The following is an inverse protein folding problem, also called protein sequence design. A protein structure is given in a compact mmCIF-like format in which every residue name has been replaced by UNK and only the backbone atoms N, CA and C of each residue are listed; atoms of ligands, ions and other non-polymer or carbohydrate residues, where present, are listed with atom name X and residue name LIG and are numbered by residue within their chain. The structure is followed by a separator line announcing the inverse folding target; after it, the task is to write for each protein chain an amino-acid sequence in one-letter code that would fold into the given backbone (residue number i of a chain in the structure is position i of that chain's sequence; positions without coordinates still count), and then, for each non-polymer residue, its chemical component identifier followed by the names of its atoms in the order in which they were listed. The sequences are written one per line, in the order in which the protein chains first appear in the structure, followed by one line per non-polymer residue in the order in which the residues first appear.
data_IF_296473227202
#
_entry.id   IF_296473227202
#
_cell.length_a   1.000
_cell.length_b   1.000
_cell.length_c   1.000
_cell.angle_alpha   90.00
_cell.angle_beta   90.00
_cell.angle_gamma   90.00
#
_symmetry.space_group_name_H-M   'P 1'
#
loop_
_entity.id
_entity.type
_entity.pdbx_description
1 polymer ?
#
# COMPACT_ATOMS: atom_id res chain seq x y z
N UNK A 1 19.93 5.36 -13.82
CA UNK A 1 18.77 6.01 -13.45
C UNK A 1 17.62 5.54 -13.77
N UNK A 2 17.31 4.29 -13.02
CA UNK A 2 16.21 3.68 -13.43
C UNK A 2 15.27 5.16 -12.85
N UNK A 3 14.56 5.73 -13.78
CA UNK A 3 13.18 6.55 -13.26
C UNK A 3 12.07 5.74 -12.25
N UNK A 4 11.87 5.79 -11.35
CA UNK A 4 11.23 5.45 -10.48
C UNK A 4 9.62 5.42 -10.72
N UNK A 5 8.53 4.73 -10.77
CA UNK A 5 7.11 4.67 -10.91
C UNK A 5 6.75 5.72 -9.91
N UNK A 6 5.96 6.88 -10.55
CA UNK A 6 5.26 7.86 -9.80
C UNK A 6 4.52 7.48 -8.81
N UNK A 7 4.09 7.55 -7.78
CA UNK A 7 3.63 7.02 -6.68
C UNK A 7 2.31 8.33 -6.60
N UNK A 8 1.16 7.66 -6.74
CA UNK A 8 0.07 9.13 -6.28
C UNK A 8 -0.57 8.67 -5.12
N UNK A 9 -0.26 9.64 -4.05
CA UNK A 9 -1.22 9.65 -3.12
C UNK A 9 -2.52 9.69 -2.77
N UNK A 10 -3.43 10.95 -3.51
CA UNK A 10 -4.05 11.48 -3.84
C UNK A 10 -5.39 10.57 -3.96
N UNK A 11 -5.83 10.08 -3.18
CA UNK A 11 -6.93 9.19 -3.32
C UNK A 11 -8.12 9.87 -4.25
N UNK A 12 -8.68 11.11 -4.15
CA UNK A 12 -9.48 11.48 -5.35
C UNK A 12 -9.25 11.34 -6.66
N UNK A 13 -8.22 10.78 -6.93
CA UNK A 13 -7.88 11.12 -8.39
C UNK A 13 -8.52 9.42 -9.16
N UNK A 14 -8.76 8.55 -8.01
CA UNK A 14 -9.37 7.37 -8.16
C UNK A 14 -10.52 7.57 -8.37
N UNK A 15 -11.07 8.10 -7.77
CA UNK A 15 -12.92 8.39 -7.76
C UNK A 15 -13.57 8.90 -9.86
N UNK A 16 -14.46 8.38 -9.27
CA UNK A 16 -14.91 8.43 -10.80
C UNK A 16 -15.58 10.12 -11.21
N UNK A 17 -15.63 10.99 -12.33
CA UNK A 17 -15.57 12.42 -12.79
C UNK A 17 -16.90 12.41 -12.43
N UNK A 18 -17.61 11.75 -12.85
CA UNK A 18 -19.79 11.65 -13.07
C UNK A 18 -19.84 11.93 -11.17
N UNK A 19 -19.33 11.84 -10.20
CA UNK A 19 -19.69 11.76 -8.58
C UNK A 19 -19.75 13.34 -8.59
N UNK A 20 -20.82 13.71 -7.46
CA UNK A 20 -20.74 15.29 -6.96
C UNK A 20 -19.90 15.82 -6.61
N UNK A 21 -19.26 14.56 -5.70
CA UNK A 21 -17.48 15.58 -5.04
C UNK A 21 -16.67 15.87 -5.85
N UNK A 22 -16.60 15.19 -7.39
CA UNK A 22 -16.10 15.21 -8.02
C UNK A 22 -16.06 16.81 -9.37
N UNK A 23 -16.96 16.57 -9.70
CA UNK A 23 -17.92 17.62 -10.12
C UNK A 23 -18.13 19.00 -9.29
N UNK A 24 -17.76 18.91 -7.87
CA UNK A 24 -17.84 20.02 -6.91
C UNK A 24 -16.02 20.63 -6.76
N UNK A 25 -15.38 19.51 -6.78
CA UNK A 25 -13.75 19.75 -6.95
C UNK A 25 -13.60 20.35 -7.62
N UNK A 26 -13.57 20.39 -8.77
CA UNK A 26 -13.45 20.89 -10.16
C UNK A 26 -13.97 22.15 -10.21
N UNK A 27 -15.01 22.51 -9.75
CA UNK A 27 -15.75 23.79 -9.99
C UNK A 27 -14.83 24.76 -8.83
N UNK A 28 -14.77 24.01 -7.84
CA UNK A 28 -13.92 24.99 -7.11
C UNK A 28 -12.19 25.12 -7.34
N UNK A 29 -12.00 24.02 -8.03
CA UNK A 29 -10.24 24.81 -8.94
C UNK A 29 -10.49 25.07 -9.74
N UNK A 30 -11.34 25.14 -11.01
CA UNK A 30 -11.53 26.20 -12.21
C UNK A 30 -12.00 27.14 -12.14
N UNK A 31 -13.26 27.63 -11.12
CA UNK A 31 -13.88 28.87 -10.80
C UNK A 31 -13.28 29.64 -9.57
N UNK A 32 -12.78 28.70 -8.79
CA UNK A 32 -12.91 29.64 -7.58
C UNK A 32 -11.03 29.87 -7.17
N UNK A 33 -10.58 28.96 -7.97
CA UNK A 33 -8.76 28.60 -7.58
C UNK A 33 -9.05 28.20 -6.21
N UNK A 34 -9.66 27.84 -5.56
CA UNK A 34 -9.70 26.35 -4.68
C UNK A 34 -9.23 25.24 -4.27
N UNK A 35 -8.64 24.44 -6.11
CA UNK A 35 -8.41 23.36 -5.51
C UNK A 35 -7.37 22.74 -4.60
N UNK A 36 -7.14 23.41 -4.39
CA UNK A 36 -6.03 23.02 -3.37
C UNK A 36 -5.80 24.13 -1.65
N UNK A 37 -6.03 23.53 -0.72
CA UNK A 37 -5.63 24.56 0.59
C UNK A 37 -5.63 23.79 1.44
N UNK A 38 -4.56 24.58 2.56
CA UNK A 38 -5.03 24.34 3.91
C UNK A 38 -5.55 25.56 4.99
N UNK A 39 -5.69 25.00 6.21
CA UNK A 39 -6.34 25.90 7.30
C UNK A 39 -5.28 25.59 8.26
N UNK A 40 -4.60 27.04 8.49
CA UNK A 40 -3.85 27.17 9.63
C UNK A 40 -4.45 27.66 10.96
N UNK A 41 -3.90 26.98 12.03
CA UNK A 41 -4.52 27.32 13.45
C UNK A 41 -3.20 28.42 13.97
N UNK A 42 -3.29 29.55 14.25
CA UNK A 42 -2.33 30.16 15.12
C UNK A 42 -2.62 30.56 16.18
N UNK A 43 -1.95 29.71 16.99
CA UNK A 43 -1.84 29.62 18.52
C UNK A 43 -1.11 30.88 19.39
N UNK A 44 -2.03 31.97 19.71
CA UNK A 44 -1.91 32.73 20.88
C UNK A 44 -0.53 33.98 20.04
N UNK A 45 -0.99 34.25 18.77
CA UNK A 45 0.09 35.00 17.76
C UNK A 45 -0.93 36.58 18.43
N UNK A 46 -0.28 37.54 18.67
CA UNK A 46 -1.16 38.93 17.66
C UNK A 46 -0.77 38.98 16.30
N UNK A 47 -2.13 40.37 16.06
CA UNK A 47 -2.37 40.49 15.28
C UNK A 47 -0.99 41.36 13.63
N UNK A 48 -0.13 41.86 14.61
CA UNK A 48 1.24 42.04 13.79
C UNK A 48 2.12 41.01 13.49
N UNK A 49 2.33 40.04 14.40
CA UNK A 49 2.79 38.75 14.13
C UNK A 49 2.19 37.68 13.13
N UNK A 50 1.01 37.87 12.97
CA UNK A 50 0.22 37.39 11.93
C UNK A 50 0.19 37.78 10.74
N UNK A 51 0.28 39.32 10.11
CA UNK A 51 0.58 40.24 9.41
C UNK A 51 1.68 39.58 9.00
N UNK A 52 2.98 39.81 9.73
CA UNK A 52 4.02 39.32 9.14
C UNK A 52 4.47 38.09 8.62
N UNK A 53 3.54 37.39 9.19
CA UNK A 53 3.42 35.50 9.18
C UNK A 53 2.91 35.44 7.37
N UNK A 54 2.00 36.12 7.13
CA UNK A 54 1.29 36.30 6.35
C UNK A 54 2.11 36.56 5.35
N UNK A 55 2.02 37.86 5.26
CA UNK A 55 3.70 37.99 4.15
C UNK A 55 4.14 37.48 3.29
N UNK A 56 5.54 36.52 4.57
CA UNK A 56 6.11 35.39 4.37
C UNK A 56 5.20 34.35 3.86
N UNK A 57 4.60 34.02 4.08
CA UNK A 57 3.55 32.83 3.16
C UNK A 57 3.58 33.32 1.89
N UNK A 58 3.55 34.51 1.70
CA UNK A 58 2.37 34.99 0.11
C UNK A 58 3.71 34.44 -0.67
N UNK A 59 4.96 34.90 0.19
CA UNK A 59 6.44 35.07 -0.83
C UNK A 59 6.33 33.64 -1.44
N UNK A 60 5.39 32.01 -0.75
CA UNK A 60 6.00 31.27 -1.00
C UNK A 60 5.51 30.77 -2.29
N UNK A 61 6.77 30.25 -3.14
CA UNK A 61 6.33 29.73 -4.87
C UNK A 61 5.06 28.47 -4.61
N UNK A 62 4.36 28.13 -5.35
CA UNK A 62 3.25 27.49 -5.59
C UNK A 62 2.13 28.04 -4.28
N UNK A 63 1.98 29.10 -3.68
CA UNK A 63 1.12 30.07 -2.68
C UNK A 63 0.22 30.45 -3.60
N UNK A 64 -0.92 30.47 -3.69
CA UNK A 64 -1.68 31.88 -4.43
C UNK A 64 -2.32 32.86 -3.63
N UNK A 65 -2.88 32.44 -2.93
CA UNK A 65 -3.18 33.44 -2.01
C UNK A 65 -3.25 32.99 -0.53
N UNK A 66 -2.82 34.13 0.46
CA UNK A 66 -3.42 33.74 2.23
C UNK A 66 -4.56 35.03 2.40
N UNK A 67 -5.33 34.12 3.24
CA UNK A 67 -6.75 34.92 4.03
C UNK A 67 -6.64 34.65 5.15
N UNK A 68 -6.74 35.80 6.09
CA UNK A 68 -6.69 35.91 7.26
C UNK A 68 -7.81 36.45 8.16
N UNK A 69 -8.06 36.51 9.10
CA UNK A 69 -9.38 37.67 9.89
C UNK A 69 -9.39 39.41 9.52
N UNK A 70 -8.09 39.38 9.62
CA UNK A 70 -7.38 40.71 9.36
C UNK A 70 -8.02 41.17 7.59
N UNK A 71 -7.67 40.23 6.67
CA UNK A 71 -7.41 40.97 5.37
C UNK A 71 -9.51 41.26 5.34
N UNK A 72 -10.31 40.66 6.01
CA UNK A 72 -11.66 40.96 5.31
C UNK A 72 -12.17 42.63 6.07
N UNK A 73 -11.29 42.95 7.52
CA UNK A 73 -11.42 43.73 8.03
C UNK A 73 -10.80 45.60 7.76
N UNK A 74 -9.28 44.86 7.71
CA UNK A 74 -8.43 45.71 7.23
C UNK A 74 -7.52 45.78 8.56
N UNK A 75 -6.38 46.40 8.56
CA UNK A 75 -5.75 46.50 10.07
C UNK A 75 -6.37 47.70 11.25
N UNK A 76 -7.31 48.59 10.58
CA UNK A 76 -7.77 49.55 11.38
C UNK A 76 -8.97 49.27 11.97
N UNK A 77 -9.65 48.25 11.85
CA UNK A 77 -10.48 47.79 12.90
C UNK A 77 -10.59 46.70 13.89
N UNK A 78 -10.49 47.62 15.00
CA UNK A 78 -10.40 46.73 16.01
C UNK A 78 -11.24 45.14 16.11
N UNK A 79 -10.23 44.13 16.20
CA UNK A 79 -11.51 42.56 15.83
C UNK A 79 -12.59 42.68 16.81
N UNK A 80 -12.90 43.55 18.21
CA UNK A 80 -13.63 43.64 19.20
C UNK A 80 -15.22 43.98 18.64
N UNK A 81 -14.91 45.16 17.65
CA UNK A 81 -16.58 45.69 16.52
C UNK A 81 -16.74 45.08 16.09
N UNK A 82 -16.16 43.23 15.48
CA UNK A 82 -17.02 42.32 14.81
C UNK A 82 -17.92 41.87 15.44
N UNK A 83 -19.38 41.60 15.03
CA UNK A 83 -19.91 40.57 15.11
C UNK A 83 -19.68 39.29 16.04
N UNK A 84 -20.56 38.99 17.70
CA UNK A 84 -20.27 37.97 17.92
C UNK A 84 -19.89 36.44 17.04
N UNK A 85 -20.95 36.56 16.28
CA UNK A 85 -20.82 35.18 15.27
C UNK A 85 -19.78 34.99 14.52
N UNK A 86 -19.04 36.26 13.73
CA UNK A 86 -18.11 36.28 13.00
C UNK A 86 -16.82 35.98 13.51
N UNK A 87 -17.02 36.86 14.62
CA UNK A 87 -15.68 36.69 15.66
C UNK A 87 -15.49 35.30 16.06
N UNK A 88 -16.39 34.78 16.55
CA UNK A 88 -16.06 33.07 17.30
C UNK A 88 -15.82 32.57 16.21
N UNK A 89 -16.31 33.06 14.78
CA UNK A 89 -15.71 32.03 13.77
C UNK A 89 -14.42 31.72 12.81
N UNK A 90 -13.76 33.21 13.21
CA UNK A 90 -12.20 33.77 12.97
C UNK A 90 -11.06 33.56 14.40
N UNK A 91 -11.59 33.57 15.52
CA UNK A 91 -11.08 33.64 16.27
C UNK A 91 -11.64 33.34 17.87
N UNK A 92 -11.09 31.90 18.35
CA UNK A 92 -11.48 31.36 19.39
C UNK A 92 -10.28 31.70 20.78
N UNK A 93 -10.46 31.87 22.01
CA UNK A 93 -9.76 31.03 22.80
C UNK A 93 -8.24 31.45 22.49
N UNK A 94 -7.94 32.86 21.85
CA UNK A 94 -6.18 33.68 21.96
C UNK A 94 -6.01 32.71 20.19
N UNK A 95 -7.07 32.23 19.55
CA UNK A 95 -6.64 31.04 18.40
C UNK A 95 -7.28 32.03 17.36
N UNK A 96 -6.33 32.00 16.39
CA UNK A 96 -6.92 32.84 15.08
C UNK A 96 -6.78 31.74 13.53
N UNK A 97 -7.28 31.73 12.52
CA UNK A 97 -7.35 30.70 11.37
C UNK A 97 -6.44 31.73 10.27
N UNK A 98 -5.54 30.75 9.51
CA UNK A 98 -5.46 31.40 8.34
C UNK A 98 -5.35 30.37 7.29
N UNK A 99 -6.22 30.81 6.11
CA UNK A 99 -6.61 29.72 5.15
C UNK A 99 -5.71 30.23 4.06
N UNK A 100 -4.81 29.19 3.10
CA UNK A 100 -3.69 29.25 2.54
C UNK A 100 -4.54 28.51 1.22
N UNK A 101 -4.22 28.73 0.41
CA UNK A 101 -4.51 28.44 -1.12
C UNK A 101 -3.37 28.12 -2.05
N UNK A 102 -3.98 27.35 -2.96
CA UNK A 102 -1.86 27.16 -3.80
C UNK A 102 -2.76 27.30 -5.04
N UNK A 103 -1.49 27.47 -6.02
CA UNK A 103 -1.95 27.90 -7.41
C UNK A 103 -2.20 25.94 -8.22
N UNK A 104 -1.57 25.49 -7.49
CA UNK A 104 -1.68 23.85 -8.58
C UNK A 104 -2.28 22.78 -7.71
N UNK A 105 -2.92 21.86 -8.11
CA UNK A 105 -3.52 20.81 -7.68
C UNK A 105 -2.78 20.27 -6.50
N UNK A 106 -3.78 19.73 -5.23
CA UNK A 106 -3.15 19.32 -4.10
C UNK A 106 -2.07 18.04 -3.59
N UNK A 107 -2.71 17.38 -4.86
CA UNK A 107 -1.13 16.72 -5.03
C UNK A 107 -0.23 16.74 -6.06
N UNK A 108 -0.09 18.10 -6.48
CA UNK A 108 1.52 18.52 -7.24
C UNK A 108 2.42 18.47 -6.44
N UNK A 109 3.86 18.26 -6.78
CA UNK A 109 4.83 18.77 -6.15
C UNK A 109 5.09 20.07 -5.48
N UNK A 110 5.14 21.06 -6.41
CA UNK A 110 4.64 22.63 -6.11
C UNK A 110 4.12 22.83 -4.69
N UNK A 111 2.79 22.04 -4.78
CA UNK A 111 1.74 22.44 -3.50
C UNK A 111 2.06 21.58 -2.32
N UNK A 112 2.90 20.83 -2.58
CA UNK A 112 3.67 20.02 -1.35
C UNK A 112 4.96 20.16 -0.58
N UNK A 113 5.55 20.77 -1.60
CA UNK A 113 6.39 21.76 -1.61
C UNK A 113 6.33 22.92 -0.71
N UNK A 114 5.34 23.56 -0.85
CA UNK A 114 4.50 24.99 -0.43
C UNK A 114 3.88 24.65 0.45
N UNK A 115 3.27 23.98 1.09
CA UNK A 115 2.75 23.26 2.10
C UNK A 115 3.91 22.77 3.42
N UNK A 116 5.38 22.10 2.74
CA UNK A 116 6.55 22.01 3.73
C UNK A 116 6.97 23.43 4.33
N UNK A 117 7.21 24.63 2.84
CA UNK A 117 7.64 25.78 3.53
C UNK A 117 6.94 25.88 4.81
N UNK A 118 5.55 25.82 4.48
CA UNK A 118 4.90 26.55 5.43
C UNK A 118 4.55 26.11 6.62
N UNK A 119 4.90 25.13 6.81
CA UNK A 119 5.46 23.92 8.17
C UNK A 119 6.74 24.70 8.79
N UNK A 120 7.39 24.71 8.23
CA UNK A 120 8.92 25.44 8.24
C UNK A 120 9.33 26.58 8.82
N UNK A 121 8.62 27.34 8.09
CA UNK A 121 7.81 28.81 8.42
C UNK A 121 7.25 28.73 10.14
N UNK A 122 6.03 28.32 9.84
CA UNK A 122 4.99 28.06 11.11
C UNK A 122 5.72 27.72 12.51
N UNK A 123 6.32 26.71 11.88
CA UNK A 123 7.32 25.98 13.06
C UNK A 123 6.09 25.32 14.48
N UNK A 124 6.54 25.21 15.68
CA UNK A 124 5.46 24.81 16.77
C UNK A 124 4.25 25.70 17.01
N UNK A 125 4.96 27.29 16.72
CA UNK A 125 3.08 27.96 17.26
C UNK A 125 2.21 28.24 15.86
N UNK A 126 1.67 27.44 14.89
CA UNK A 126 0.82 26.71 14.69
C UNK A 126 0.53 25.63 14.01
N UNK A 127 -0.61 25.56 13.76
CA UNK A 127 -0.91 23.83 13.09
C UNK A 127 -1.36 23.89 11.94
N UNK A 128 -0.75 23.44 10.68
CA UNK A 128 -1.01 23.67 9.36
C UNK A 128 -1.95 22.06 9.24
N UNK A 129 -3.62 22.19 8.88
CA UNK A 129 -4.34 21.17 8.57
C UNK A 129 -5.02 21.12 7.09
N UNK A 130 -5.66 20.51 6.71
CA UNK A 130 -6.61 20.87 5.21
C UNK A 130 -5.83 19.93 4.48
N UNK A 131 -6.55 19.87 3.06
CA UNK A 131 -6.85 19.01 2.09
C UNK A 131 -5.59 18.28 1.95
N UNK A 132 -4.46 19.76 2.03
CA UNK A 132 -3.30 19.86 1.34
C UNK A 132 -2.34 18.94 2.13
N UNK A 133 -1.84 19.95 3.39
CA UNK A 133 -1.75 19.32 4.47
C UNK A 133 -1.69 17.90 4.81
N UNK A 134 -3.04 17.10 4.61
CA UNK A 134 -3.23 15.73 5.36
C UNK A 134 -2.70 15.10 4.13
N UNK A 135 -2.76 15.54 2.99
CA UNK A 135 -1.85 14.55 1.67
C UNK A 135 -0.56 14.23 2.37
N UNK A 136 0.19 15.33 2.06
CA UNK A 136 1.27 15.69 2.44
C UNK A 136 2.00 14.79 3.95
N UNK A 137 1.21 14.16 5.01
CA UNK A 137 1.00 13.40 6.04
C UNK A 137 0.74 12.18 5.83
N UNK A 138 -0.39 11.92 5.04
CA UNK A 138 -0.59 10.74 4.41
C UNK A 138 0.81 9.88 3.52
N UNK A 139 1.35 11.01 3.03
CA UNK A 139 2.65 10.62 2.30
C UNK A 139 3.86 9.92 2.87
N UNK A 140 3.88 11.00 4.14
CA UNK A 140 5.27 10.74 4.86
C UNK A 140 4.89 9.83 6.27
N UNK A 141 3.95 9.46 6.22
CA UNK A 141 3.73 7.95 7.13
C UNK A 141 3.11 7.00 6.09
N UNK A 142 2.78 7.18 5.42
CA UNK A 142 2.68 5.94 4.12
C UNK A 142 4.38 5.31 3.99
N UNK A 143 5.07 6.32 3.35
CA UNK A 143 6.58 6.15 3.44
C UNK A 143 7.42 5.07 4.65
N UNK A 144 7.18 5.71 5.92
CA UNK A 144 7.63 5.06 7.20
C UNK A 144 7.03 4.01 7.67
N UNK A 145 5.62 3.57 7.48
CA UNK A 145 4.84 2.52 7.99
C UNK A 145 4.98 1.32 7.24
N UNK A 146 4.72 1.06 5.49
CA UNK A 146 4.72 0.71 4.40
C UNK A 146 6.22 -0.29 4.65
N UNK A 147 7.12 0.50 5.16
CA UNK A 147 8.57 -0.17 5.10
C UNK A 147 8.73 -0.92 6.17
N UNK A 148 8.05 -0.57 7.26
CA UNK A 148 8.24 -1.29 8.55
C UNK A 148 7.49 -2.94 8.47
N UNK A 149 6.19 -2.60 8.17
CA UNK A 149 5.44 -3.41 7.50
C UNK A 149 5.80 -4.63 6.75
N UNK A 150 6.33 -4.44 5.73
CA UNK A 150 6.99 -5.14 5.12
C UNK A 150 8.14 -5.75 5.81
N UNK A 151 8.95 -5.61 6.33
CA UNK A 151 10.15 -5.96 7.12
C UNK A 151 9.59 -6.69 8.37
N UNK A 152 8.27 -6.66 8.85
CA UNK A 152 7.10 -7.12 9.82
C UNK A 152 6.81 -8.58 9.39
N UNK A 153 6.26 -8.52 8.02
CA UNK A 153 6.15 -9.64 7.34
C UNK A 153 7.27 -10.56 6.59
N UNK A 154 7.94 -10.36 6.28
CA UNK A 154 9.30 -11.23 5.69
C UNK A 154 9.67 -11.49 7.17
N UNK A 155 9.86 -10.93 8.30
CA UNK A 155 10.08 -12.01 9.56
C UNK A 155 9.33 -13.01 10.16
N UNK A 156 7.94 -12.53 9.49
CA UNK A 156 7.42 -13.54 10.14
C UNK A 156 6.67 -14.91 9.28
N UNK A 157 6.90 -14.52 7.85
CA UNK A 157 7.38 -15.39 6.80
C UNK A 157 7.90 -16.23 7.10
N UNK A 158 9.14 -15.32 7.25
CA UNK A 158 10.47 -16.45 7.48
C UNK A 158 10.01 -18.02 8.66
N UNK A 159 9.64 -17.00 10.07
CA UNK A 159 9.49 -17.77 11.12
C UNK A 159 8.38 -18.79 11.14
N UNK A 160 7.25 -18.21 10.24
CA UNK A 160 6.40 -19.58 9.72
C UNK A 160 7.18 -20.78 8.97
N UNK A 161 7.52 -20.12 7.77
CA UNK A 161 8.60 -21.02 6.85
C UNK A 161 9.18 -22.15 7.81
N UNK A 162 10.28 -21.95 8.64
CA UNK A 162 11.65 -22.36 9.54
C UNK A 162 10.37 -23.10 10.11
N UNK A 163 8.81 -23.30 10.52
CA UNK A 163 8.43 -24.03 11.50
C UNK A 163 7.61 -25.29 10.29
N UNK A 164 7.51 -24.78 9.14
CA UNK A 164 7.24 -25.94 8.17
C UNK A 164 7.77 -26.15 7.88
N UNK A 165 9.10 -26.23 6.99
CA UNK A 165 9.84 -26.45 5.87
C UNK A 165 11.07 -27.50 6.72
N UNK A 166 12.13 -28.23 6.64
CA UNK A 166 12.91 -29.30 7.02
C UNK A 166 14.39 -28.34 6.71
N UNK A 167 14.44 -27.37 6.78
CA UNK A 167 16.04 -26.43 6.33
C UNK A 167 15.93 -25.46 6.72
N UNK A 168 16.61 -24.21 7.59
CA UNK A 168 16.73 -23.25 7.75
C UNK A 168 17.43 -22.36 6.29
N UNK A 169 17.86 -22.47 5.36
CA UNK A 169 18.57 -22.04 3.92
C UNK A 169 16.98 -21.90 2.87
N UNK A 170 16.45 -23.01 3.16
CA UNK A 170 15.29 -23.11 2.02
C UNK A 170 14.56 -21.62 2.39
N UNK A 171 13.71 -20.85 3.58
CA UNK A 171 12.68 -19.86 3.44
C UNK A 171 13.74 -19.11 3.25
N UNK A 172 14.84 -18.52 3.34
CA UNK A 172 15.80 -17.29 3.25
C UNK A 172 15.82 -17.46 1.71
N UNK A 173 15.88 -18.46 1.03
CA UNK A 173 15.80 -18.89 -0.76
C UNK A 173 14.81 -18.59 -1.42
N UNK A 174 13.58 -18.61 -0.78
CA UNK A 174 12.33 -18.79 -0.95
C UNK A 174 12.17 -17.09 -0.71
N UNK A 175 12.80 -15.84 -0.15
CA UNK A 175 12.18 -15.13 0.21
C UNK A 175 12.85 -14.25 -0.76
N UNK A 176 14.53 -14.85 -0.86
CA UNK A 176 14.96 -14.21 -1.87
C UNK A 176 14.18 -14.21 -3.50
N UNK A 177 13.93 -15.31 -3.87
CA UNK A 177 12.87 -15.67 -5.23
C UNK A 177 11.45 -14.77 -5.01
N UNK A 178 11.00 -14.36 -3.63
CA UNK A 178 9.64 -13.24 -3.82
C UNK A 178 10.30 -12.06 -4.30
N UNK A 179 11.08 -12.04 -3.29
CA UNK A 179 12.07 -10.48 -3.23
C UNK A 179 12.35 -10.19 -4.99
N UNK A 180 12.77 -11.22 -5.48
CA UNK A 180 13.14 -10.49 -7.10
C UNK A 180 11.84 -10.18 -7.87
N UNK A 181 11.04 -11.33 -7.75
CA UNK A 181 9.56 -11.47 -8.55
C UNK A 181 8.40 -9.64 -8.13
N UNK A 182 8.35 -9.43 -6.66
CA UNK A 182 8.61 -7.68 -6.40
C UNK A 182 9.22 -6.66 -6.59
N UNK A 183 10.91 -7.08 -7.04
CA UNK A 183 11.45 -6.47 -7.72
C UNK A 183 11.16 -5.85 -8.99
N UNK A 184 10.83 -7.25 -9.53
CA UNK A 184 10.52 -7.19 -10.96
C UNK A 184 8.93 -6.38 -11.43
N UNK A 185 8.08 -7.34 -10.68
CA UNK A 185 6.43 -6.05 -10.43
C UNK A 185 6.77 -4.97 -10.55
N UNK A 186 7.57 -4.25 -9.34
CA UNK A 186 7.27 -2.52 -9.30
C UNK A 186 8.42 -1.75 -9.84
N UNK A 187 9.58 -2.75 -10.68
CA UNK A 187 10.13 -2.12 -12.01
C UNK A 187 9.57 -1.84 -12.95
N UNK A 188 8.43 -2.87 -13.62
CA UNK A 188 8.18 -2.72 -14.49
C UNK A 188 7.00 -1.84 -14.45
N UNK A 189 6.57 -1.62 -13.57
CA UNK A 189 5.47 -0.45 -13.38
C UNK A 189 5.67 0.92 -14.25
N UNK A 190 6.87 1.00 -14.38
CA UNK A 190 7.17 2.25 -15.21
C UNK A 190 6.14 2.10 -16.48
N UNK A 191 5.75 1.40 -17.14
CA UNK A 191 4.87 0.91 -18.34
C UNK A 191 2.96 1.82 -17.77
N UNK A 192 2.80 1.94 -17.02
CA UNK A 192 1.81 2.37 -16.09
C UNK A 192 1.59 3.61 -15.86
N UNK A 193 2.97 4.24 -15.95
CA UNK A 193 3.11 5.40 -15.65
C UNK A 193 3.54 5.83 -13.96
N UNK A 194 1.81 5.80 -13.59
CA UNK A 194 2.08 6.42 -11.99
C UNK A 194 0.78 4.66 -11.82
N UNK A 195 1.35 4.64 -10.21
CA UNK A 195 0.39 3.68 -9.38
C UNK A 195 0.28 4.17 -8.09
N UNK A 196 -1.25 3.73 -7.78
CA UNK A 196 -1.44 4.46 -6.38
C UNK A 196 -0.55 4.07 -4.95
N UNK A 197 -0.29 4.53 -3.63
CA UNK A 197 0.26 4.09 -2.71
C UNK A 197 -0.66 2.99 -2.18
N UNK A 198 -1.59 2.94 -2.16
CA UNK A 198 -2.22 1.89 -1.41
C UNK A 198 -1.84 0.52 -2.43
N UNK A 199 -2.14 0.78 -3.82
CA UNK A 199 -1.31 -0.24 -4.84
C UNK A 199 0.22 -0.91 -4.55
N UNK A 200 1.16 -0.14 -3.95
CA UNK A 200 2.50 -0.02 -3.41
C UNK A 200 2.13 -1.27 -2.81
N UNK A 201 2.01 -0.61 -1.36
CA UNK A 201 1.81 -1.00 -0.22
C UNK A 201 1.10 -2.42 -0.54
N UNK A 202 0.04 -2.95 -0.75
CA UNK A 202 -0.87 -4.21 -1.06
C UNK A 202 -0.02 -5.35 -2.16
N UNK A 203 0.67 -4.91 -3.19
CA UNK A 203 1.60 -5.33 -3.73
C UNK A 203 2.57 -6.26 -2.89
N UNK A 204 3.19 -5.93 -2.37
CA UNK A 204 4.25 -6.07 -1.75
C UNK A 204 3.80 -7.43 -0.96
N UNK A 205 2.63 -7.01 -0.32
CA UNK A 205 2.56 -7.66 0.87
C UNK A 205 1.57 -9.40 0.00
N UNK A 206 0.93 -8.98 -0.24
CA UNK A 206 -0.18 -10.04 -1.32
C UNK A 206 0.77 -10.50 -2.08
N UNK A 207 1.57 -10.19 -2.58
CA UNK A 207 2.34 -11.09 -4.05
C UNK A 207 3.53 -11.89 -2.98
N UNK A 208 3.75 -11.37 -1.72
CA UNK A 208 4.55 -12.70 -1.02
C UNK A 208 3.85 -13.56 -0.43
N UNK A 209 2.78 -13.69 -0.01
CA UNK A 209 1.97 -14.82 0.35
C UNK A 209 1.36 -15.31 -1.06
N UNK A 210 1.20 -15.09 -2.24
CA UNK A 210 0.40 -15.56 -3.32
C UNK A 210 1.83 -15.98 -3.84
N UNK A 211 2.87 -15.92 -3.91
CA UNK A 211 3.93 -16.50 -4.79
C UNK A 211 4.85 -17.61 -3.82
N UNK A 212 4.45 -17.18 -2.38
CA UNK A 212 4.94 -18.43 -1.25
C UNK A 212 4.54 -19.50 -1.65
N UNK A 213 3.15 -19.84 -1.97
CA UNK A 213 2.34 -20.88 -1.85
C UNK A 213 2.71 -21.43 -3.07
N UNK A 214 3.05 -21.03 -4.50
CA UNK A 214 3.90 -21.65 -5.68
C UNK A 214 5.01 -22.40 -5.30
N UNK A 215 6.30 -21.59 -4.61
CA UNK A 215 7.38 -21.45 -4.21
C UNK A 215 6.99 -22.89 -3.61
N UNK A 216 6.69 -23.40 -2.54
CA UNK A 216 6.13 -24.28 -1.14
C UNK A 216 6.00 -25.38 -1.89
N UNK A 217 4.85 -25.28 -2.90
CA UNK A 217 4.55 -26.27 -3.89
C UNK A 217 5.81 -27.35 -4.86
N UNK A 218 6.42 -26.50 -5.33
CA UNK A 218 7.26 -26.70 -6.06
C UNK A 218 8.73 -27.36 -5.32
N UNK A 219 8.99 -26.98 -3.77
CA UNK A 219 9.87 -27.30 -3.07
C UNK A 219 9.56 -28.55 -2.92
N UNK A 220 8.35 -28.92 -1.73
CA UNK A 220 8.12 -30.22 -1.62
C UNK A 220 7.85 -31.30 -2.71
N UNK A 221 7.33 -31.18 -4.30
CA UNK A 221 7.73 -31.95 -4.88
C UNK A 221 9.27 -32.54 -4.89
N UNK A 222 9.61 -30.86 -5.49
CA UNK A 222 11.88 -31.20 -5.35
C UNK A 222 11.75 -32.55 -4.39
N UNK A 223 11.78 -32.02 -3.30
CA UNK A 223 12.44 -32.59 -2.17
C UNK A 223 11.72 -34.00 -1.74
N UNK A 224 10.55 -34.38 -2.18
CA UNK A 224 9.81 -36.02 -2.24
C UNK A 224 10.42 -36.74 -3.61
N UNK A 225 11.20 -35.98 -4.50
CA UNK A 225 11.57 -36.81 -5.72
C UNK A 225 13.04 -37.04 -5.93
N UNK A 226 13.83 -36.30 -5.07
CA UNK A 226 15.27 -35.95 -4.54
C UNK A 226 16.05 -37.37 -4.48
N UNK A 227 15.62 -38.65 -3.68
CA UNK A 227 15.77 -39.91 -3.10
C UNK A 227 15.40 -41.01 -4.13
N UNK A 228 14.31 -40.50 -5.29
CA UNK A 228 13.72 -41.47 -6.66
C UNK A 228 14.82 -41.18 -7.52
N UNK A 229 15.40 -39.94 -8.20
CA UNK A 229 16.48 -39.91 -9.35
C UNK A 229 17.24 -40.21 -9.34
N UNK A 230 17.96 -40.39 -10.16
CA UNK A 230 19.92 -40.57 -9.97
C UNK A 230 20.71 -39.80 -9.91
N UNK A 231 19.98 -38.18 -10.46
CA UNK A 231 20.51 -36.70 -10.14
C UNK A 231 19.40 -35.45 -9.99
N UNK A 232 19.76 -34.58 -8.96
CA UNK A 232 19.24 -33.49 -8.95
C UNK A 232 18.22 -32.91 -9.52
N UNK A 233 19.33 -32.64 -10.82
CA UNK A 233 18.32 -32.47 -12.55
C UNK A 233 17.17 -33.17 -12.65
N UNK A 234 17.71 -34.29 -12.80
CA UNK A 234 16.27 -35.00 -13.04
C UNK A 234 15.11 -34.76 -11.70
N UNK A 235 15.55 -35.12 -10.96
CA UNK A 235 14.26 -35.03 -9.82
C UNK A 235 13.55 -33.34 -9.77
N UNK A 236 14.82 -32.27 -10.08
CA UNK A 236 14.06 -31.17 -10.15
C UNK A 236 13.32 -31.22 -11.56
N UNK A 237 13.29 -31.56 -12.54
CA UNK A 237 12.62 -31.10 -14.35
C UNK A 237 11.18 -32.46 -13.85
N UNK A 238 11.70 -33.18 -13.00
CA UNK A 238 10.10 -33.73 -12.75
C UNK A 238 9.00 -33.35 -11.47
N UNK A 239 9.89 -32.97 -10.69
CA UNK A 239 9.00 -31.49 -9.95
C UNK A 239 8.80 -30.20 -10.48
N UNK A 240 9.09 -29.65 -11.44
CA UNK A 240 8.46 -28.52 -12.34
C UNK A 240 7.16 -29.18 -13.52
N UNK A 241 7.87 -30.42 -13.75
CA UNK A 241 6.76 -31.04 -14.76
C UNK A 241 5.60 -31.07 -13.80
N UNK A 242 5.19 -32.07 -12.92
CA UNK A 242 4.18 -32.67 -11.32
C UNK A 242 3.33 -31.21 -11.09
N UNK A 243 4.21 -29.87 -10.80
CA UNK A 243 3.56 -29.10 -10.47
C UNK A 243 3.07 -27.61 -11.27
N UNK A 244 3.45 -27.83 -12.74
CA UNK A 244 3.31 -26.83 -13.30
C UNK A 244 1.99 -26.41 -13.72
N UNK A 245 0.90 -27.51 -13.53
CA UNK A 245 -0.02 -27.59 -14.11
C UNK A 245 -1.28 -27.04 -12.56
N UNK A 246 -0.55 -27.51 -11.79
CA UNK A 246 -1.27 -27.33 -10.66
C UNK A 246 -1.21 -25.42 -10.38
N UNK A 247 0.14 -25.16 -10.46
CA UNK A 247 0.66 -23.74 -10.25
C UNK A 247 0.04 -22.92 -11.04
N UNK A 248 -0.14 -23.49 -12.59
CA UNK A 248 -0.48 -22.31 -13.62
C UNK A 248 -2.15 -22.55 -13.33
N UNK A 249 -2.76 -23.09 -12.85
CA UNK A 249 -4.23 -23.51 -12.71
C UNK A 249 -4.79 -22.62 -11.75
N UNK A 250 -4.02 -22.45 -10.53
CA UNK A 250 -4.17 -21.56 -9.01
C UNK A 250 -3.84 -19.85 -9.69
N UNK A 251 -2.90 -19.93 -10.64
CA UNK A 251 -2.08 -18.36 -10.93
C UNK A 251 -3.44 -17.92 -11.76
N UNK A 252 -3.73 -18.55 -13.08
CA UNK A 252 -4.81 -18.02 -13.98
C UNK A 252 -5.98 -17.93 -12.83
N UNK A 253 -6.72 -18.50 -11.97
CA UNK A 253 -7.70 -17.72 -11.46
C UNK A 253 -7.56 -16.85 -10.13
N UNK A 254 -6.20 -16.76 -9.80
CA UNK A 254 -6.02 -15.47 -9.14
C UNK A 254 -5.83 -14.01 -9.86
N UNK A 255 -5.01 -14.44 -11.28
CA UNK A 255 -5.01 -13.61 -12.24
C UNK A 255 -6.23 -13.01 -12.42
N UNK A 256 -7.50 -14.37 -13.01
CA UNK A 256 -8.41 -13.64 -13.16
C UNK A 256 -9.65 -12.96 -12.24
N UNK A 257 -9.41 -13.09 -10.91
CA UNK A 257 -9.67 -12.50 -9.75
C UNK A 257 -9.08 -11.02 -9.77
N UNK A 258 -7.98 -10.90 -10.42
CA UNK A 258 -7.83 -9.32 -9.98
C UNK A 258 -8.02 -8.64 -10.84
N UNK A 259 -8.12 -9.14 -12.42
CA UNK A 259 -8.61 -8.70 -13.46
C UNK A 259 -10.08 -8.45 -13.83
N UNK A 260 -10.90 -8.66 -12.42
CA UNK A 260 -12.39 -8.80 -12.58
C UNK A 260 -12.18 -7.25 -11.64
N UNK A 261 -11.55 -6.88 -11.27
CA UNK A 261 -10.86 -5.41 -10.39
C UNK A 261 -11.21 -4.67 -10.94
N UNK A 262 -10.72 -4.53 -12.70
CA UNK A 262 -10.32 -3.66 -13.83
C UNK A 262 -11.70 -3.56 -13.91
N UNK A 263 -13.28 -4.00 -13.52
CA UNK A 263 -14.44 -3.45 -14.25
C UNK A 263 -14.77 -2.61 -13.56
N UNK A 264 -14.53 -2.38 -12.39
CA UNK A 264 -14.73 -1.50 -11.32
C UNK A 264 -14.75 0.03 -11.57
N UNK A 265 -15.62 1.16 -11.30
CA UNK A 265 -16.02 2.37 -11.77
C UNK A 265 -14.81 3.18 -10.71
N UNK A 266 -14.31 2.60 -9.57
CA UNK A 266 -13.49 3.46 -8.91
C UNK A 266 -12.18 2.78 -10.11
N UNK A 267 -11.36 3.59 -10.04
CA UNK A 267 -10.29 3.77 -11.37
C UNK A 267 -8.73 2.89 -10.37
N UNK A 268 -8.66 2.90 -8.83
CA UNK A 268 -8.07 2.49 -7.46
C UNK A 268 -8.52 0.66 -8.20
N UNK A 269 -9.41 0.43 -8.16
CA UNK A 269 -9.66 -1.21 -8.73
C UNK A 269 -9.03 -1.38 -9.76
N UNK A 270 -8.91 -0.85 -11.10
CA UNK A 270 -8.29 -0.70 -12.50
C UNK A 270 -6.50 -0.74 -11.85
N UNK A 271 -6.10 -0.08 -11.07
CA UNK A 271 -4.66 0.30 -10.71
C UNK A 271 -4.07 -1.05 -9.80
N UNK A 272 -4.82 -1.71 -8.64
CA UNK A 272 -4.53 -2.62 -8.20
C UNK A 272 -4.70 -3.59 -9.18
N UNK A 273 -5.58 -4.11 -9.65
CA UNK A 273 -6.03 -5.15 -10.37
C UNK A 273 -5.09 -5.40 -11.68
N UNK A 274 -4.27 -4.46 -12.58
CA UNK A 274 -3.71 -5.11 -13.13
C UNK A 274 -1.90 -5.23 -12.72
N UNK A 275 -1.43 -4.38 -11.90
CA UNK A 275 -0.36 -4.20 -10.86
C UNK A 275 -0.43 -5.66 -10.30
N UNK A 276 -1.26 -5.99 -9.65
CA UNK A 276 -1.15 -7.41 -8.80
C UNK A 276 -1.64 -8.55 -9.61
N UNK A 277 -2.13 -8.57 -10.75
CA UNK A 277 -2.33 -9.77 -12.08
C UNK A 277 -0.84 -9.89 -13.00
N UNK A 278 -0.35 -8.34 -12.91
CA UNK A 278 1.36 -8.65 -13.51
C UNK A 278 2.20 -9.36 -12.73
N UNK A 279 1.44 -8.80 -11.16
CA UNK A 279 3.10 -9.80 -10.37
C UNK A 279 2.73 -11.13 -10.02
N UNK A 280 1.57 -11.62 -9.72
CA UNK A 280 1.43 -13.25 -10.11
C UNK A 280 1.87 -14.00 -11.16
N UNK A 281 2.02 -12.99 -11.96
CA UNK A 281 2.37 -13.52 -13.55
C UNK A 281 3.94 -13.85 -13.77
N UNK A 282 4.54 -13.07 -12.64
CA UNK A 282 5.90 -12.71 -12.80
C UNK A 282 6.57 -13.44 -11.05
N UNK A 283 5.53 -13.60 -10.22
CA UNK A 283 5.55 -14.71 -9.33
C UNK A 283 5.97 -16.31 -9.51
N UNK A 284 4.54 -16.56 -11.10
CA UNK A 284 4.45 -18.12 -11.53
C UNK A 284 6.16 -18.11 -12.10
N UNK A 285 6.47 -16.54 -13.22
CA UNK A 285 7.85 -16.96 -13.87
C UNK A 285 8.91 -17.38 -12.66
N UNK A 286 9.22 -16.96 -11.99
CA UNK A 286 10.29 -16.74 -11.00
C UNK A 286 10.24 -18.10 -10.11
N UNK A 287 9.57 -18.48 -10.04
CA UNK A 287 8.55 -19.87 -9.39
C UNK A 287 9.12 -20.76 -9.85
N UNK A 288 9.27 -21.01 -11.34
CA UNK A 288 9.38 -21.79 -12.53
C UNK A 288 10.76 -21.66 -12.92
N UNK A 289 11.31 -20.49 -13.15
CA UNK A 289 12.50 -20.40 -13.02
C UNK A 289 14.11 -19.87 -12.81
N UNK A 290 13.98 -19.30 -11.90
CA UNK A 290 14.51 -18.72 -10.63
C UNK A 290 14.75 -19.71 -10.03
N UNK A 291 14.06 -19.99 -9.30
CA UNK A 291 13.75 -20.50 -7.61
C UNK A 291 14.17 -22.22 -7.95
N UNK A 292 14.01 -22.94 -8.98
CA UNK A 292 14.69 -24.21 -9.47
C UNK A 292 16.25 -24.15 -8.77
N UNK A 293 16.71 -22.73 -9.48
CA UNK A 293 18.00 -22.85 -10.15
C UNK A 293 18.79 -22.40 -8.59
N UNK A 294 18.62 -21.80 -7.85
CA UNK A 294 18.69 -21.52 -6.41
C UNK A 294 18.50 -22.62 -5.70
N UNK A 295 17.59 -23.21 -5.82
CA UNK A 295 17.48 -24.74 -5.27
C UNK A 295 18.58 -25.49 -5.49
N UNK A 296 18.93 -25.97 -6.90
CA UNK A 296 19.88 -26.29 -7.42
C UNK A 296 21.31 -26.20 -6.79
N UNK A 297 21.53 -24.92 -7.39
CA UNK A 297 23.01 -24.42 -6.54
C UNK A 297 23.26 -24.30 -4.95
N UNK A 298 22.29 -24.46 -4.42
CA UNK A 298 22.58 -24.29 -2.99
C UNK A 298 22.27 -25.66 -2.15
N UNK A 299 22.16 -26.79 -3.07
CA UNK A 299 21.50 -27.96 -2.49
C UNK A 299 22.39 -28.42 -1.71
N UNK A 300 23.65 -28.41 -1.86
CA UNK A 300 24.35 -28.83 -0.97
C UNK A 300 24.22 -27.98 0.48
N UNK A 301 24.34 -26.97 0.57
CA UNK A 301 24.01 -25.86 1.53
C UNK A 301 22.56 -26.16 2.26
N UNK A 302 21.69 -26.73 1.76
CA UNK A 302 20.53 -27.05 2.11
C UNK A 302 20.52 -28.26 3.21
N UNK A 303 21.35 -29.26 2.18
CA UNK A 303 21.23 -30.91 3.14
C UNK A 303 21.96 -30.43 4.46
N UNK A 304 23.04 -29.54 4.78
CA UNK A 304 24.37 -29.13 5.84
C UNK A 304 23.30 -28.67 7.02
N UNK A 305 22.14 -27.63 6.28
CA UNK A 305 21.01 -27.14 7.26
C UNK A 305 19.91 -28.04 7.54
N UNK A 306 19.57 -29.13 6.96
CA UNK A 306 18.76 -29.81 7.79
C UNK A 306 17.97 -29.59 8.62
N UNK A 307 16.96 -30.17 9.01
CA UNK A 307 16.84 -30.06 10.58
C UNK A 307 15.28 -31.13 10.34
N UNK A 308 15.01 -31.24 12.09
CA UNK A 308 13.54 -32.04 12.14
C UNK A 308 12.24 -31.37 12.07
N UNK A 309 11.49 -31.36 10.83
CA UNK A 309 10.34 -30.77 11.03
C UNK A 309 9.87 -30.84 12.53
N UNK A 310 9.57 -29.32 12.74
CA UNK A 310 8.75 -28.92 14.23
C UNK A 310 7.46 -29.17 14.47
N UNK A 311 6.80 -29.46 12.86
CA UNK A 311 5.37 -29.40 12.79
C UNK A 311 5.27 -31.05 13.54
N UNK A 312 4.24 -31.20 14.49
CA UNK A 312 3.62 -32.70 14.26
C UNK A 312 2.68 -33.03 13.21
N UNK A 313 3.11 -34.42 12.94
CA UNK A 313 1.98 -35.38 12.02
C UNK A 313 0.95 -35.13 12.71
N UNK A 314 -0.27 -34.51 11.89
CA UNK A 314 -1.41 -34.02 12.21
C UNK A 314 -2.52 -35.61 11.69
N UNK A 315 -1.97 -36.44 12.15
CA UNK A 315 -2.73 -38.04 11.50
C UNK A 315 -3.48 -38.18 12.70
N UNK A 316 -3.96 -38.19 13.99
CA UNK A 316 -5.09 -38.17 15.01
C UNK A 316 -6.45 -37.16 14.26
N UNK A 317 -5.97 -36.09 13.85
CA UNK A 317 -6.50 -34.72 13.22
C UNK A 317 -7.23 -35.44 12.26
N UNK A 318 -6.29 -35.58 11.10
CA UNK A 318 -6.77 -36.60 9.53
C UNK A 318 -7.64 -37.72 9.40
N UNK A 319 -7.90 -38.88 10.87
CA UNK A 319 -8.61 -39.36 11.31
C UNK A 319 -9.86 -38.91 11.59
N UNK A 320 -9.58 -38.52 12.52
CA UNK A 320 -11.13 -37.76 13.12
C UNK A 320 -11.80 -37.31 12.29
N UNK A 321 -11.32 -36.64 11.08
CA UNK A 321 -11.98 -35.81 10.28
C UNK A 321 -12.42 -36.48 8.82
N UNK A 322 -11.69 -37.73 8.77
CA UNK A 322 -12.04 -38.64 7.74
C UNK A 322 -13.55 -39.61 8.19
N UNK A 323 -13.23 -40.06 9.81
CA UNK A 323 -14.22 -40.76 9.94
C UNK A 323 -15.91 -39.95 10.24
N UNK A 324 -15.37 -38.84 10.53
CA UNK A 324 -16.91 -37.88 11.41
C UNK A 324 -17.00 -36.97 9.92
N UNK A 325 -16.94 -37.10 8.95
CA UNK A 325 -16.78 -36.85 7.46
C UNK A 325 -18.34 -35.64 7.52
N UNK A 326 -19.08 -37.17 7.67
CA UNK A 326 -20.71 -36.82 7.02
C UNK A 326 -21.37 -35.53 8.44
N UNK A 327 -20.41 -35.53 9.59
CA UNK A 327 -21.44 -35.01 10.84
C UNK A 327 -20.37 -33.59 10.52
N UNK A 328 -19.39 -33.50 10.20
CA UNK A 328 -18.89 -31.76 9.93
C UNK A 328 -19.35 -31.23 8.75
N UNK A 329 -19.46 -32.20 7.71
CA UNK A 329 -20.27 -31.31 6.41
C UNK A 329 -21.66 -30.90 6.75
N UNK A 330 -22.69 -31.43 7.50
CA UNK A 330 -23.78 -31.34 7.99
C UNK A 330 -23.54 -30.15 8.82
N UNK A 331 -22.81 -30.15 9.48
CA UNK A 331 -22.73 -29.00 10.69
C UNK A 331 -21.90 -27.33 9.59
N UNK A 332 -21.32 -27.69 8.52
CA UNK A 332 -20.70 -26.39 8.00
C UNK A 332 -21.85 -26.03 6.89
N UNK A 333 -22.84 -26.92 6.37
CA UNK A 333 -24.09 -26.39 5.97
C UNK A 333 -24.83 -26.02 7.02
N UNK A 334 -25.58 -26.10 7.81
CA UNK A 334 -26.07 -25.73 9.33
C UNK A 334 -25.79 -24.06 9.46
N UNK A 335 -24.36 -24.23 9.51
CA UNK A 335 -23.72 -22.78 9.66
C UNK A 335 -23.75 -21.86 8.32
N UNK A 336 -23.77 -22.00 7.35
CA UNK A 336 -23.68 -21.63 6.26
C UNK A 336 -25.52 -20.55 6.27
N UNK A 337 -26.33 -21.77 6.39
CA UNK A 337 -27.55 -21.50 6.23
C UNK A 337 -28.19 -20.62 7.52
N UNK A 338 -27.18 -20.62 8.27
CA UNK A 338 -27.99 -19.70 9.40
C UNK A 338 -27.39 -18.47 9.43
N UNK A 339 -25.80 -18.24 9.02
CA UNK A 339 -25.46 -17.04 8.47
C UNK A 339 -26.24 -16.57 7.37
N UNK A 340 -26.81 -16.84 6.53
CA UNK A 340 -27.56 -16.56 5.28
C UNK A 340 -29.10 -15.81 5.54
N UNK A 341 -29.74 -16.19 6.89
CA UNK A 341 -30.80 -15.98 7.30
C UNK A 341 -30.91 -14.19 8.00
N UNK A 342 -29.88 -13.77 8.06
CA UNK A 342 -29.66 -12.46 8.64
C UNK A 342 -29.04 -11.53 7.12
#
# INVERSE_FOLDING_TARGET
NMKLTKINYNILVYLPDDIETMKGQNILADDFNMGAFSVTVLENMNAKDILKLEDKIRDIDGVAKVITGYDALGTEIPASILPTDIRSKLSKDNNDIMLITYNDATSADTTLNAVTKVREITKDACKVGGMSAMLLDTMDLAQREITIYIVIAVVLCILVLELSLNSYLVPILLMLNIGMAILYNLGTNLVFGEISYITKALVAVLQLGVTTDFSIFLYHSYESKKDKYKTKEEAMTEAISETFISVLGSSLTTIAGFLVLCTMKLTLGKDLGLVMAKGVLLGVITTLTVFPVLLLYFDNAIEKTKHKSLLPKFTHLNNFVIKNHKIIFTLFIKIGRASCRE
#
